data_IF_367763516005
#
_entry.id   IF_367763516005
#
_cell.length_a   1.000
_cell.length_b   1.000
_cell.length_c   1.000
_cell.angle_alpha   90.00
_cell.angle_beta   90.00
_cell.angle_gamma   90.00
#
_symmetry.space_group_name_H-M   'P 1'
#
loop_
_entity.id
_entity.type
_entity.pdbx_description
1 polymer ?
#
# COMPACT_ATOMS: atom_id res chain seq x y z
N UNK A 1 -11.24 4.02 -9.76
CA UNK A 1 -10.44 2.94 -8.31
C UNK A 1 -9.24 2.21 -8.80
N UNK A 2 -8.09 1.66 -8.19
CA UNK A 2 -7.09 1.30 -8.69
C UNK A 2 -6.72 0.87 -7.49
N UNK A 3 -6.96 -0.45 -7.03
CA UNK A 3 -6.13 -1.08 -5.56
C UNK A 3 -4.98 -1.89 -6.08
N UNK A 4 -3.50 -1.27 -5.64
CA UNK A 4 -2.00 -1.88 -5.99
C UNK A 4 -1.79 -3.06 -4.68
N UNK A 5 -1.94 -4.02 -4.40
CA UNK A 5 -1.47 -4.81 -3.32
C UNK A 5 0.46 -5.91 -3.35
N UNK A 6 0.32 -6.53 -2.79
CA UNK A 6 2.11 -7.32 -2.69
C UNK A 6 2.32 -7.06 -1.66
N UNK A 7 3.41 -7.69 -1.11
CA UNK A 7 4.46 -7.81 0.06
C UNK A 7 4.95 -6.25 -0.01
N UNK A 8 5.88 -6.43 1.12
CA UNK A 8 6.27 -5.44 1.61
C UNK A 8 8.26 -6.17 0.73
N UNK A 9 8.38 -4.80 -0.20
CA UNK A 9 9.75 -4.85 -0.83
C UNK A 9 9.12 -5.45 -2.07
N UNK A 10 7.98 -6.06 -2.59
CA UNK A 10 7.54 -6.16 -3.65
C UNK A 10 7.92 -5.39 -4.79
N UNK A 11 7.94 -4.00 -5.07
CA UNK A 11 8.03 -2.97 -5.79
C UNK A 11 6.88 -2.28 -6.35
N UNK A 12 5.30 -2.69 -5.45
CA UNK A 12 4.58 -2.12 -5.29
C UNK A 12 4.41 -0.43 -5.52
N UNK A 13 5.30 0.28 -4.80
CA UNK A 13 5.88 2.12 -4.88
C UNK A 13 6.10 2.36 -6.18
N UNK A 14 7.50 1.32 -7.12
CA UNK A 14 7.56 1.41 -8.41
C UNK A 14 6.46 1.43 -9.15
N UNK A 15 5.73 0.50 -9.24
CA UNK A 15 4.71 -0.05 -10.09
C UNK A 15 3.71 1.31 -10.23
N UNK A 16 3.33 1.84 -8.89
CA UNK A 16 2.41 2.65 -8.28
C UNK A 16 2.38 4.15 -8.86
N UNK A 17 4.14 4.29 -8.78
CA UNK A 17 4.48 5.62 -9.61
C UNK A 17 4.80 5.97 -11.01
N UNK A 18 4.98 4.47 -11.59
CA UNK A 18 4.82 4.47 -13.21
C UNK A 18 3.26 4.82 -13.35
N UNK A 19 2.32 4.25 -12.71
CA UNK A 19 1.31 4.51 -13.09
C UNK A 19 0.65 6.18 -12.96
N UNK A 20 0.93 6.87 -12.02
CA UNK A 20 0.90 7.75 -11.50
C UNK A 20 1.50 9.03 -12.55
N UNK A 21 3.11 8.41 -12.54
CA UNK A 21 3.49 9.60 -13.99
C UNK A 21 3.03 9.16 -15.27
N UNK A 22 2.11 8.37 -15.85
CA UNK A 22 1.72 7.68 -17.01
C UNK A 22 0.64 8.25 -17.06
N UNK A 23 -0.33 8.27 -16.21
CA UNK A 23 -1.71 9.29 -16.14
C UNK A 23 -1.50 10.32 -15.54
N UNK A 24 -0.71 11.61 -15.48
CA UNK A 24 -0.17 12.88 -14.66
C UNK A 24 -0.80 12.92 -13.42
N UNK A 25 0.25 13.20 -12.46
CA UNK A 25 0.00 13.67 -11.12
C UNK A 25 -1.13 14.50 -10.59
N UNK A 26 -1.49 15.31 -11.23
CA UNK A 26 -2.43 16.43 -10.98
C UNK A 26 -4.05 15.64 -11.48
N UNK A 27 -4.15 14.31 -12.22
CA UNK A 27 -5.34 13.71 -12.45
C UNK A 27 -5.39 12.77 -11.08
N UNK A 28 -4.27 12.38 -10.80
CA UNK A 28 -4.48 11.00 -9.78
C UNK A 28 -4.30 11.44 -7.97
N UNK A 29 -5.71 10.78 -7.61
CA UNK A 29 -5.50 10.82 -5.64
C UNK A 29 -4.99 9.62 -5.33
N UNK A 30 -4.26 9.58 -4.53
CA UNK A 30 -3.02 8.56 -3.87
C UNK A 30 -3.58 8.36 -2.47
N UNK A 31 -3.69 7.07 -2.30
CA UNK A 31 -4.05 6.76 -0.69
C UNK A 31 -3.00 5.42 -0.13
N UNK A 32 -2.22 5.82 0.27
CA UNK A 32 -1.17 4.64 1.06
C UNK A 32 -1.76 4.00 2.43
N UNK A 33 -2.77 2.92 2.41
CA UNK A 33 -2.99 1.85 3.73
C UNK A 33 -2.00 2.08 4.66
N UNK A 34 -0.63 2.10 4.85
CA UNK A 34 0.36 2.38 5.87
C UNK A 34 0.04 3.53 6.45
N UNK A 35 -0.25 4.48 5.57
CA UNK A 35 -1.01 6.35 6.80
C UNK A 35 -2.22 5.58 7.86
N UNK A 36 -2.50 4.70 7.58
CA UNK A 36 -3.95 4.30 8.46
C UNK A 36 -3.53 3.16 9.37
N UNK A 37 -2.09 3.43 10.10
CA UNK A 37 -1.78 2.81 11.10
C UNK A 37 -2.43 3.10 12.31
N UNK A 38 -3.55 2.18 13.59
CA UNK A 38 -3.89 2.74 14.37
C UNK A 38 -3.05 3.31 15.39
N UNK A 39 -3.51 4.70 16.14
CA UNK A 39 -3.08 5.42 17.14
C UNK A 39 -2.50 4.83 18.03
N UNK A 40 -0.98 4.47 18.48
CA UNK A 40 -1.04 4.28 20.06
C UNK A 40 -0.35 4.68 20.58
N UNK A 41 -0.71 6.32 20.38
CA UNK A 41 0.46 7.21 21.11
C UNK A 41 0.32 7.11 22.40
N UNK A 42 -0.94 6.31 23.52
CA UNK A 42 -0.81 5.40 24.35
C UNK A 42 0.38 4.82 24.86
N UNK A 43 1.43 4.36 24.17
CA UNK A 43 2.27 3.46 24.62
C UNK A 43 3.41 3.89 24.36
N UNK A 44 4.59 3.81 25.62
CA UNK A 44 5.98 3.86 25.01
C UNK A 44 6.74 3.29 23.74
N UNK A 45 7.44 3.99 23.38
CA UNK A 45 8.41 3.90 21.67
C UNK A 45 8.55 2.38 21.50
N UNK A 46 9.09 1.85 22.40
CA UNK A 46 9.67 0.60 22.56
C UNK A 46 8.50 -0.34 22.25
N UNK A 47 7.43 -0.07 23.43
CA UNK A 47 5.90 -0.72 23.18
C UNK A 47 5.54 -1.00 21.88
N UNK A 48 5.39 0.11 20.96
CA UNK A 48 4.89 0.67 19.71
C UNK A 48 5.98 -0.48 18.70
N UNK A 49 7.36 -0.15 19.11
CA UNK A 49 8.32 -1.06 17.77
C UNK A 49 7.87 -2.70 18.10
N UNK A 50 7.58 -2.74 18.95
CA UNK A 50 7.14 -4.51 19.38
C UNK A 50 5.94 -4.91 18.82
N UNK A 51 4.96 -4.16 18.35
CA UNK A 51 3.44 -4.11 17.33
C UNK A 51 3.70 -4.97 16.78
N UNK A 52 2.96 -6.02 16.34
CA UNK A 52 2.91 -6.59 14.99
C UNK A 52 2.06 -5.99 13.92
N UNK A 53 2.98 -4.84 12.46
CA UNK A 53 2.35 -4.19 11.92
C UNK A 53 1.83 -4.63 10.53
N UNK A 54 2.15 -6.23 10.67
CA UNK A 54 1.34 -6.47 9.32
C UNK A 54 0.42 -6.98 9.24
N UNK A 55 -0.19 -7.30 10.68
CA UNK A 55 -2.06 -8.42 10.96
C UNK A 55 -2.73 -6.76 10.47
N UNK A 56 -4.17 -7.31 9.84
CA UNK A 56 -4.79 -6.53 9.79
C UNK A 56 -5.63 -5.67 10.73
N UNK A 57 -5.50 -6.21 11.76
CA UNK A 57 -5.86 -5.23 13.28
C UNK A 57 -5.23 -4.11 13.90
N UNK A 58 -4.02 -3.65 13.04
CA UNK A 58 -3.36 -3.08 13.03
C UNK A 58 -3.56 -1.50 12.30
N UNK A 59 -4.80 -1.61 11.47
CA UNK A 59 -4.96 -0.59 10.56
C UNK A 59 -6.37 -0.28 10.95
N UNK A 60 -6.69 0.84 10.43
CA UNK A 60 -8.20 1.33 10.94
C UNK A 60 -9.02 1.10 9.01
N UNK A 61 -8.79 0.08 8.84
CA UNK A 61 -9.26 -0.09 7.44
C UNK A 61 -10.59 0.55 7.20
N UNK A 62 -11.47 0.65 8.22
CA UNK A 62 -12.70 0.86 8.23
C UNK A 62 -12.66 2.67 7.31
N UNK A 63 -11.59 3.36 8.56
CA UNK A 63 -11.38 4.84 7.37
C UNK A 63 -10.83 5.10 6.87
N UNK A 64 -10.01 4.25 5.94
CA UNK A 64 -9.97 3.90 4.64
C UNK A 64 -11.46 3.91 3.95
N UNK A 65 -11.68 3.04 4.32
CA UNK A 65 -13.09 2.58 3.14
C UNK A 65 -14.08 3.64 2.89
N UNK A 66 -14.48 4.58 4.47
CA UNK A 66 -14.73 5.83 4.77
C UNK A 66 -13.90 7.03 3.45
N UNK A 67 -13.22 7.23 3.42
CA UNK A 67 -12.46 8.03 2.83
C UNK A 67 -12.19 7.84 0.95
N UNK A 68 -12.30 6.38 1.06
CA UNK A 68 -12.48 5.90 -0.38
C UNK A 68 -13.80 6.36 -1.11
N UNK A 69 -14.76 6.30 -0.15
CA UNK A 69 -16.29 6.25 -0.37
C UNK A 69 -16.63 8.02 -0.47
N UNK A 70 -16.01 8.62 0.03
CA UNK A 70 -16.38 10.08 0.30
C UNK A 70 -15.61 10.58 -0.91
N UNK A 71 -14.16 10.03 -1.41
CA UNK A 71 -13.34 10.60 -2.47
C UNK A 71 -14.21 10.32 -4.43
N UNK A 72 -14.82 8.78 -4.11
CA UNK A 72 -15.23 8.44 -5.05
C UNK A 72 -16.67 8.99 -5.19
N UNK A 73 -17.18 10.06 -3.80
CA UNK A 73 -18.43 10.78 -4.25
C UNK A 73 -18.37 11.89 -4.52
N UNK A 74 -16.77 12.78 -4.86
CA UNK A 74 -16.72 13.79 -4.97
C UNK A 74 -16.42 14.82 -4.04
N UNK A 75 -16.24 14.37 -2.95
CA UNK A 75 -15.74 15.00 -1.31
C UNK A 75 -14.34 14.84 -0.99
N UNK A 76 -13.75 16.01 -0.97
CA UNK A 76 -12.37 15.85 0.02
C UNK A 76 -12.33 15.50 1.51
N UNK A 77 -10.98 14.57 1.27
CA UNK A 77 -10.64 14.12 2.56
C UNK A 77 -9.39 14.53 3.46
N UNK A 78 -9.34 14.65 4.68
CA UNK A 78 -8.37 14.60 5.77
C UNK A 78 -7.85 13.39 6.34
N UNK A 79 -6.94 13.07 5.08
CA UNK A 79 -6.51 11.78 5.24
C UNK A 79 -5.40 11.36 6.17
N UNK A 80 -4.93 10.97 7.44
CA UNK A 80 -3.96 10.59 8.62
C UNK A 80 -2.51 10.84 7.96
N UNK A 81 -1.64 10.83 8.90
CA UNK A 81 -0.22 10.75 8.51
C UNK A 81 0.57 10.06 9.76
N UNK A 82 1.37 9.04 9.09
CA UNK A 82 2.12 8.44 10.04
C UNK A 82 3.23 8.67 9.72
N UNK A 83 3.69 8.13 10.93
CA UNK A 83 5.64 8.85 11.13
C UNK A 83 6.54 7.02 11.39
N UNK A 84 7.08 6.59 10.69
CA UNK A 84 7.48 5.05 10.76
C UNK A 84 8.44 4.80 11.70
N UNK A 85 9.53 6.49 11.92
CA UNK A 85 9.99 6.41 12.90
C UNK A 85 9.95 5.89 14.19
N UNK A 86 8.33 7.14 14.65
CA UNK A 86 8.15 6.95 15.91
C UNK A 86 7.39 5.40 16.25
N UNK A 87 6.94 5.37 15.34
CA UNK A 87 5.64 4.37 14.79
C UNK A 87 4.79 5.12 15.44
N UNK A 88 4.50 6.31 15.35
CA UNK A 88 3.22 7.19 15.63
C UNK A 88 2.06 7.86 14.30
N UNK A 89 0.84 7.95 14.89
CA UNK A 89 0.15 8.71 13.66
C UNK A 89 0.40 10.20 14.33
N UNK A 90 0.59 10.97 13.26
CA UNK A 90 0.67 12.64 13.55
C UNK A 90 -0.72 13.25 13.44
N UNK A 91 -0.77 14.32 14.81
CA UNK A 91 -1.82 15.07 14.49
C UNK A 91 -2.18 15.96 13.51
N UNK A 92 -0.98 16.16 12.33
CA UNK A 92 -1.45 17.05 10.93
C UNK A 92 -2.00 15.83 9.74
N UNK A 93 -2.66 15.90 9.22
CA UNK A 93 -3.70 15.28 8.03
C UNK A 93 -3.11 16.19 6.58
N UNK A 94 -2.97 15.39 6.02
CA UNK A 94 -3.31 15.70 4.39
C UNK A 94 -4.35 15.91 3.54
N UNK A 95 -5.27 17.25 3.53
CA UNK A 95 -6.36 16.74 2.82
C UNK A 95 -6.06 16.62 1.32
N UNK A 96 -7.08 15.69 1.18
CA UNK A 96 -6.91 14.81 -0.20
C UNK A 96 -8.03 14.89 -1.18
N UNK A 97 -7.86 15.47 -2.22
CA UNK A 97 -9.00 16.12 -3.23
C UNK A 97 -9.52 14.97 -4.59
N UNK A 98 -10.80 14.75 -4.75
CA UNK A 98 -11.38 14.01 -5.82
C UNK A 98 -10.53 14.01 -7.04
N UNK A 99 -9.86 13.35 -7.74
CA UNK A 99 -9.29 12.94 -9.21
C UNK A 99 -9.80 12.55 -9.27
N UNK A 100 -9.59 11.97 -11.04
CA UNK A 100 -10.20 11.23 -11.96
C UNK A 100 -9.81 10.22 -11.73
N UNK A 101 -8.86 9.80 -11.48
CA UNK A 101 -8.23 8.88 -11.06
C UNK A 101 -7.69 8.49 -9.56
N UNK A 102 -8.34 7.40 -8.41
CA UNK A 102 -8.06 6.79 -6.92
C UNK A 102 -7.10 5.07 -7.24
N UNK A 103 -5.92 5.87 -6.78
CA UNK A 103 -4.74 4.44 -6.68
C UNK A 103 -5.02 4.43 -4.96
N UNK A 104 -5.06 3.30 -4.38
CA UNK A 104 -5.17 2.56 -3.34
C UNK A 104 -4.06 1.69 -3.29
N UNK A 105 -3.00 1.86 -2.41
CA UNK A 105 -1.43 0.87 -2.20
C UNK A 105 -1.54 0.21 -0.79
N UNK A 106 -1.44 -0.98 -0.51
CA UNK A 106 -0.99 -1.20 0.31
C UNK A 106 -0.80 -2.83 0.20
N UNK A 107 -0.09 -3.26 1.69
CA UNK A 107 0.19 -5.14 2.05
C UNK A 107 -1.43 -5.71 2.03
N UNK A 108 -2.35 -5.50 2.99
CA UNK A 108 -3.24 -5.86 3.69
C UNK A 108 -4.49 -5.21 2.33
N UNK A 109 -4.35 -4.74 2.11
CA UNK A 109 -6.28 -3.73 0.55
C UNK A 109 -6.62 -4.78 0.25
N UNK A 110 -6.14 -6.08 0.12
CA UNK A 110 -7.17 -7.01 -0.38
C UNK A 110 -7.20 -8.00 0.31
N UNK A 111 -7.25 -7.74 2.08
CA UNK A 111 -7.95 -8.38 2.83
C UNK A 111 -9.06 -8.24 3.46
N UNK A 112 -9.41 -7.16 3.37
CA UNK A 112 -10.39 -6.33 2.98
C UNK A 112 -11.55 -6.34 2.27
N UNK A 113 -13.07 -6.89 2.69
CA UNK A 113 -14.30 -7.34 1.44
C UNK A 113 -14.66 -5.71 0.92
N UNK A 114 -15.02 -5.12 1.66
CA UNK A 114 -15.56 -3.83 1.40
C UNK A 114 -14.69 -2.88 0.62
N UNK A 115 -13.26 -3.07 1.19
CA UNK A 115 -12.49 -2.08 0.30
C UNK A 115 -12.09 -3.00 -1.24
N UNK A 116 -12.25 -4.13 -1.10
CA UNK A 116 -12.16 -5.15 -2.38
C UNK A 116 -13.43 -4.23 -3.08
N UNK A 117 -14.67 -4.64 -3.02
CA UNK A 117 -15.95 -3.91 -3.67
C UNK A 117 -15.96 -2.27 -4.17
N UNK A 118 -14.81 -1.79 -3.56
CA UNK A 118 -15.08 -0.40 -4.61
C UNK A 118 -13.58 -0.42 -4.83
N UNK A 119 -13.11 -1.28 -5.86
CA UNK A 119 -11.76 -1.16 -6.46
C UNK A 119 -12.30 -1.67 -8.22
N UNK A 120 -12.49 -1.17 -8.96
CA UNK A 120 -12.62 -1.46 -10.84
C UNK A 120 -11.36 -2.21 -10.78
N UNK A 121 -10.07 -2.01 -10.74
CA UNK A 121 -9.02 -2.73 -10.97
C UNK A 121 -7.81 -3.34 -9.93
N UNK A 122 -7.69 -4.51 -9.22
CA UNK A 122 -6.91 -4.98 -8.40
C UNK A 122 -5.61 -5.58 -8.69
N UNK A 123 -4.38 -4.53 -9.11
CA UNK A 123 -3.25 -5.23 -9.40
C UNK A 123 -2.08 -5.81 -8.44
N UNK A 124 -2.41 -7.67 -8.47
CA UNK A 124 -0.91 -7.83 -7.24
C UNK A 124 0.57 -8.12 -7.72
N UNK A 125 1.66 -7.09 -7.24
CA UNK A 125 2.96 -7.15 -7.63
C UNK A 125 3.25 -8.36 -6.87
N UNK A 126 3.81 -9.47 -7.68
CA UNK A 126 4.31 -10.76 -7.16
C UNK A 126 5.89 -10.74 -7.03
N UNK A 127 6.45 -10.49 -5.96
CA UNK A 127 7.86 -10.91 -6.39
C UNK A 127 8.66 -11.60 -4.90
N UNK A 128 9.36 -12.84 -5.58
CA UNK A 128 9.88 -13.73 -4.53
C UNK A 128 10.15 -13.29 -3.26
N UNK A 129 10.55 -14.12 -1.96
CA UNK A 129 10.46 -13.72 -0.96
C UNK A 129 11.48 -13.43 -0.48
N UNK A 130 12.98 -13.89 -1.13
CA UNK A 130 14.14 -13.75 -0.61
C UNK A 130 14.51 -11.97 -1.41
N UNK A 131 14.03 -11.94 -2.15
CA UNK A 131 14.09 -10.62 -3.03
C UNK A 131 13.56 -9.34 -2.27
N UNK A 132 12.01 -9.40 -1.92
CA UNK A 132 11.64 -9.18 -1.12
C UNK A 132 12.13 -8.72 0.12
N UNK A 133 12.88 -9.37 0.90
CA UNK A 133 13.14 -9.23 2.40
C UNK A 133 15.12 -8.75 2.12
N UNK A 134 15.74 -8.94 1.07
CA UNK A 134 17.02 -7.80 0.48
C UNK A 134 16.60 -6.26 0.38
N UNK A 135 15.13 -6.08 -0.32
CA UNK A 135 15.15 -4.74 -0.46
C UNK A 135 14.48 -4.17 0.33
N UNK A 136 13.75 -4.72 1.47
CA UNK A 136 12.93 -4.89 2.91
C UNK A 136 14.04 -4.16 3.74
N UNK A 137 15.33 -5.16 3.94
CA UNK A 137 16.39 -4.65 5.27
C UNK A 137 16.89 -3.34 4.09
N UNK A 138 17.56 -3.40 3.28
CA UNK A 138 18.08 -2.04 2.78
C UNK A 138 17.57 -1.16 3.10
N UNK A 139 16.31 -0.86 2.52
CA UNK A 139 15.19 0.30 2.42
C UNK A 139 15.63 0.38 4.22
N UNK A 140 15.09 -0.44 5.05
CA UNK A 140 14.71 -0.14 6.56
C UNK A 140 15.95 0.37 6.98
N UNK A 141 17.64 -0.44 6.88
CA UNK A 141 18.56 0.06 7.25
C UNK A 141 18.57 1.35 7.00
N UNK A 142 18.81 1.71 5.57
CA UNK A 142 19.08 3.25 5.01
C UNK A 142 18.03 4.13 5.15
N UNK A 143 17.10 4.25 5.22
CA UNK A 143 15.72 5.10 5.50
C UNK A 143 15.08 5.29 6.75
N UNK A 144 15.26 4.28 7.07
CA UNK A 144 14.39 4.25 8.56
C UNK A 144 15.24 4.03 9.79
N UNK A 145 16.56 3.77 9.65
CA UNK A 145 17.44 4.28 11.17
C UNK A 145 17.16 2.65 11.48
N UNK A 146 16.79 1.22 11.08
CA UNK A 146 16.73 0.48 11.78
C UNK A 146 17.99 -0.26 11.46
N UNK A 147 18.72 -1.46 12.92
CA UNK A 147 19.33 -2.23 12.52
C UNK A 147 19.06 -3.37 11.78
N UNK A 148 19.89 -4.02 11.18
CA UNK A 148 20.28 -5.68 10.55
C UNK A 148 19.27 -6.51 11.25
N UNK A 149 19.68 -6.86 12.37
CA UNK A 149 19.47 -7.49 13.31
C UNK A 149 17.84 -6.90 13.52
N UNK A 150 17.89 -5.98 13.86
CA UNK A 150 15.88 -5.55 14.35
C UNK A 150 14.90 -6.25 12.86
N UNK A 151 15.48 -5.76 11.73
CA UNK A 151 14.83 -6.00 10.50
C UNK A 151 14.90 -7.38 10.47
N UNK A 152 15.71 -8.50 10.72
CA UNK A 152 16.22 -9.61 10.35
C UNK A 152 14.52 -10.34 11.69
N UNK A 153 14.89 -9.85 13.09
CA UNK A 153 14.13 -10.34 13.98
C UNK A 153 12.45 -10.18 13.43
N UNK A 154 12.16 -9.31 13.39
CA UNK A 154 10.73 -8.48 12.80
C UNK A 154 10.29 -9.64 11.64
N UNK A 155 11.55 -9.21 10.99
CA UNK A 155 10.81 -10.55 9.45
C UNK A 155 10.13 -11.96 9.83
N UNK A 156 11.20 -12.59 10.56
CA UNK A 156 11.21 -13.92 10.79
C UNK A 156 9.70 -14.22 11.83
N UNK A 157 9.59 -12.86 13.15
CA UNK A 157 8.61 -12.99 13.83
C UNK A 157 7.15 -12.62 13.40
N UNK A 158 7.15 -11.36 12.61
CA UNK A 158 5.40 -10.99 12.05
C UNK A 158 5.45 -11.03 10.85
N UNK A 159 6.21 -10.49 9.77
CA UNK A 159 6.33 -10.30 8.60
C UNK A 159 5.88 -11.01 7.48
N UNK A 160 6.95 -12.47 7.91
CA UNK A 160 6.74 -13.37 6.94
C UNK A 160 5.72 -14.51 7.52
N UNK A 161 5.61 -14.84 8.77
CA UNK A 161 4.00 -15.20 9.10
C UNK A 161 3.02 -14.55 8.68
N UNK A 162 2.62 -13.11 8.75
CA UNK A 162 1.76 -12.30 8.10
C UNK A 162 1.53 -12.61 6.92
N UNK A 163 2.45 -12.23 6.12
CA UNK A 163 2.22 -12.43 4.58
C UNK A 163 2.34 -13.92 4.21
N UNK A 164 2.22 -14.82 4.87
CA UNK A 164 1.27 -16.17 4.46
C UNK A 164 0.01 -16.12 4.55
N UNK A 165 -0.18 -15.96 5.65
CA UNK A 165 -1.03 -15.28 6.27
C UNK A 165 -2.75 -14.67 5.53
N UNK A 166 -1.92 -13.35 5.44
CA UNK A 166 -2.87 -12.56 4.72
C UNK A 166 -2.88 -12.12 3.23
N UNK A 167 -1.53 -11.68 3.31
CA UNK A 167 -0.78 -11.24 2.05
C UNK A 167 -1.36 -11.79 0.91
N UNK A 168 -0.40 -13.22 0.82
CA UNK A 168 -0.32 -14.05 -0.59
C UNK A 168 -1.93 -14.77 -0.60
N UNK A 169 -2.45 -14.96 0.38
CA UNK A 169 -3.59 -15.60 -0.20
C UNK A 169 -4.31 -14.85 -1.07
N UNK A 170 -4.60 -13.50 -0.41
CA UNK A 170 -5.15 -11.75 -0.99
C UNK A 170 -4.98 -11.75 -2.51
N UNK A 171 -3.77 -12.66 -2.91
CA UNK A 171 -3.51 -12.64 -4.15
C UNK A 171 -4.37 -13.11 -5.60
N UNK A 172 -5.27 -13.76 -4.95
CA UNK A 172 -6.38 -14.63 -5.66
C UNK A 172 -7.58 -13.78 -6.17
N UNK A 173 -7.65 -12.20 -5.31
CA UNK A 173 -8.50 -11.14 -5.49
C UNK A 173 -8.17 -10.48 -6.58
N UNK A 174 -6.59 -10.81 -7.45
CA UNK A 174 -6.01 -9.32 -8.38
C UNK A 174 -6.67 -9.91 -9.26
N UNK A 175 -6.81 -9.08 -10.25
CA UNK A 175 -7.27 -9.13 -11.61
C UNK A 175 -6.13 -9.22 -12.69
N UNK A 176 -5.21 -8.95 -12.57
CA UNK A 176 -3.05 -8.58 -12.83
C UNK A 176 -2.36 -8.93 -11.75
N UNK A 177 -1.59 -9.83 -12.14
CA UNK A 177 -0.41 -10.32 -11.16
C UNK A 177 0.70 -9.34 -11.79
N UNK A 178 1.87 -8.52 -11.46
CA UNK A 178 3.20 -8.37 -12.05
C UNK A 178 3.81 -9.31 -11.40
N UNK A 179 4.76 -10.09 -12.05
CA UNK A 179 5.69 -11.05 -11.62
C UNK A 179 6.85 -10.03 -11.63
N UNK A 180 7.90 -10.00 -10.92
CA UNK A 180 9.26 -9.48 -10.64
C UNK A 180 9.47 -7.78 -10.24
N UNK A 181 7.84 -7.26 -9.57
CA UNK A 181 7.63 -6.11 -9.53
C UNK A 181 8.00 -4.97 -10.89
N UNK A 182 8.00 -3.75 -10.03
CA UNK A 182 8.28 -2.55 -11.08
C UNK A 182 9.36 -2.92 -11.82
N UNK A 183 10.21 -3.71 -11.83
CA UNK A 183 11.24 -4.17 -12.85
C UNK A 183 11.12 -4.80 -14.15
N UNK A 184 9.41 -5.39 -14.10
CA UNK A 184 9.12 -6.04 -15.09
C UNK A 184 8.33 -4.77 -16.21
N UNK A 185 9.06 -4.34 -17.13
CA UNK A 185 8.36 -3.19 -18.09
C UNK A 185 7.15 -3.99 -18.78
N UNK A 186 7.59 -4.70 -19.12
CA UNK A 186 6.89 -5.23 -20.05
C UNK A 186 5.30 -5.78 -19.05
N UNK A 187 5.30 -6.00 -18.20
CA UNK A 187 3.74 -6.44 -17.60
C UNK A 187 3.26 -5.13 -17.12
N UNK A 188 4.21 -3.88 -16.96
CA UNK A 188 3.82 -2.65 -16.16
C UNK A 188 3.51 -1.46 -17.07
N UNK A 189 3.63 -1.99 -18.74
CA UNK A 189 4.04 -1.23 -20.03
C UNK A 189 2.73 -1.54 -20.35
N UNK A 190 2.11 -2.71 -20.21
CA UNK A 190 0.58 -3.44 -21.13
C UNK A 190 -0.25 -3.24 -20.07
N UNK A 191 -0.37 -2.94 -18.75
CA UNK A 191 -1.12 -2.41 -17.55
C UNK A 191 -0.84 -1.10 -17.86
N UNK A 192 -0.43 -0.09 -18.34
CA UNK A 192 0.00 1.10 -18.34
C UNK A 192 -1.09 1.45 -19.51
N UNK A 193 -1.01 0.81 -21.01
CA UNK A 193 -1.88 0.62 -22.26
C UNK A 193 -2.94 0.73 -21.91
N UNK A 194 -3.12 -0.21 -20.69
CA UNK A 194 -5.04 -0.56 -20.16
C UNK A 194 -5.55 0.67 -19.95
N UNK A 195 -4.70 0.95 -18.82
CA UNK A 195 -5.24 2.10 -17.78
C UNK A 195 -5.69 3.28 -18.65
N UNK A 196 -4.11 3.70 -19.64
CA UNK A 196 -4.77 4.91 -20.59
C UNK A 196 -6.09 4.41 -21.42
N UNK A 197 -6.37 3.44 -22.00
CA UNK A 197 -7.73 3.31 -22.54
C UNK A 197 -8.66 3.32 -22.29
N UNK A 198 -8.59 2.85 -20.63
CA UNK A 198 -10.14 3.16 -19.87
C UNK A 198 -10.51 4.61 -19.59
N UNK A 199 -8.77 5.69 -19.25
CA UNK A 199 -8.87 6.77 -19.27
C UNK A 199 -9.87 7.55 -20.29
N UNK A 200 -9.54 7.40 -21.47
CA UNK A 200 -9.88 7.99 -22.46
C UNK A 200 -11.30 7.99 -22.88
N UNK A 201 -11.80 7.17 -22.76
CA UNK A 201 -13.40 6.23 -22.70
C UNK A 201 -14.22 8.18 -22.11
N UNK A 202 -14.47 8.44 -22.97
CA UNK A 202 -15.66 9.82 -22.41
C UNK A 202 -16.73 9.03 -21.81
N UNK A 203 -17.03 9.62 -20.79
CA UNK A 203 -18.44 9.49 -20.08
C UNK A 203 -19.51 9.86 -21.21
#
# INVERSE_FOLDING_TARGET
MIGVAGGSGSGKTTVVRRIVDSLGSEHVTLLDHDRYYRDRNDLRLEERAALNYDHPDSLETDLLVQHVRALKAGTAVEAPRYDFTRHARLTEKDTLEPRRALIVEGILIFTDAALRDLMDIKVFVDTDSDTRFIRRLQRDVAERGRTMESVIDQYQSTVKPMHREFVEPSKRHADVIIPLGGHNTVAVDLLLTMLRSVAVRPS
#
